data_IF_811351522280
#
_entry.id   IF_811351522280
#
_cell.length_a   1.000
_cell.length_b   1.000
_cell.length_c   1.000
_cell.angle_alpha   90.00
_cell.angle_beta   90.00
_cell.angle_gamma   90.00
#
_symmetry.space_group_name_H-M   'P 1'
#
loop_
_entity.id
_entity.type
_entity.pdbx_description
1 polymer ?
#
# COMPACT_ATOMS: atom_id res chain seq x y z
N UNK A 1 42.57 -28.90 -43.06
CA UNK A 1 41.38 -29.40 -43.47
C UNK A 1 40.39 -28.55 -43.23
N UNK A 2 39.90 -27.30 -43.85
CA UNK A 2 38.92 -26.34 -43.37
C UNK A 2 38.50 -26.74 -44.72
N UNK A 3 36.79 -26.68 -44.38
CA UNK A 3 36.38 -26.14 -45.38
C UNK A 3 34.93 -25.98 -44.62
N UNK A 4 33.84 -24.89 -45.84
CA UNK A 4 33.62 -23.59 -45.07
C UNK A 4 32.13 -23.86 -45.56
N UNK A 5 30.90 -22.85 -44.69
CA UNK A 5 29.61 -22.70 -44.94
C UNK A 5 29.02 -21.22 -44.26
N UNK A 6 29.31 -20.30 -45.34
CA UNK A 6 28.03 -19.79 -46.02
C UNK A 6 27.17 -18.26 -45.01
N UNK A 7 27.72 -17.55 -45.64
CA UNK A 7 27.48 -16.24 -45.03
C UNK A 7 25.64 -16.13 -46.66
N UNK A 8 24.57 -15.77 -45.85
CA UNK A 8 23.41 -15.52 -46.76
C UNK A 8 23.09 -14.04 -45.94
N UNK A 9 23.45 -12.62 -46.39
CA UNK A 9 22.54 -11.81 -46.30
C UNK A 9 21.55 -11.35 -47.36
N UNK A 10 20.30 -11.07 -47.32
CA UNK A 10 20.27 -10.32 -47.92
C UNK A 10 19.50 -8.53 -47.64
N UNK A 11 20.73 -7.90 -47.80
CA UNK A 11 20.32 -6.65 -49.32
C UNK A 11 19.01 -5.42 -48.62
N UNK A 12 19.45 -4.84 -48.82
CA UNK A 12 18.26 -3.41 -48.31
C UNK A 12 17.14 -2.68 -49.14
N UNK A 13 16.95 -1.64 -48.95
CA UNK A 13 16.35 -0.71 -49.62
C UNK A 13 14.55 -0.17 -49.59
N UNK A 14 14.03 0.82 -48.85
CA UNK A 14 14.77 1.95 -49.15
C UNK A 14 13.60 2.84 -48.19
N UNK A 15 14.39 3.94 -46.99
CA UNK A 15 13.80 5.23 -46.92
C UNK A 15 12.27 5.45 -46.79
N UNK A 16 12.08 6.20 -45.98
CA UNK A 16 11.04 7.07 -45.43
C UNK A 16 10.48 8.55 -44.29
N UNK A 17 11.42 8.93 -43.93
CA UNK A 17 11.29 9.66 -42.65
C UNK A 17 10.04 10.54 -41.82
N UNK A 18 9.29 10.11 -41.16
CA UNK A 18 8.06 11.00 -41.05
C UNK A 18 8.52 11.30 -39.54
N UNK A 19 8.75 12.25 -38.73
CA UNK A 19 8.86 12.43 -37.44
C UNK A 19 7.31 12.77 -37.16
N UNK A 20 6.42 11.85 -36.39
CA UNK A 20 5.32 12.94 -36.32
C UNK A 20 5.84 13.16 -33.99
N UNK A 21 6.04 14.29 -34.00
CA UNK A 21 6.00 14.82 -32.77
C UNK A 21 4.89 15.13 -32.21
N UNK A 22 4.77 14.55 -30.89
CA UNK A 22 3.86 14.49 -30.15
C UNK A 22 4.06 15.12 -28.74
N UNK A 23 3.64 16.02 -28.91
CA UNK A 23 3.93 17.20 -27.79
C UNK A 23 2.31 16.71 -26.53
N UNK A 24 3.01 16.29 -25.21
CA UNK A 24 1.52 16.49 -24.43
C UNK A 24 1.65 17.80 -23.84
N UNK A 25 0.07 18.19 -24.26
CA UNK A 25 -0.59 19.76 -23.54
C UNK A 25 -0.77 19.13 -22.23
N UNK A 26 -0.97 20.01 -21.25
CA UNK A 26 -1.23 19.98 -19.85
C UNK A 26 -2.13 20.33 -18.91
N UNK A 27 -3.25 18.90 -19.25
CA UNK A 27 -4.54 19.15 -18.24
C UNK A 27 -3.90 19.18 -16.96
N UNK A 28 -4.73 20.25 -16.40
CA UNK A 28 -4.73 21.06 -14.92
C UNK A 28 -5.67 19.98 -13.85
N UNK A 29 -5.10 19.33 -13.08
CA UNK A 29 -5.66 18.91 -12.02
C UNK A 29 -4.75 18.90 -10.78
N UNK A 30 -5.30 20.34 -10.33
CA UNK A 30 -4.92 20.69 -8.91
C UNK A 30 -5.13 19.70 -7.60
N UNK A 31 -4.26 19.39 -7.06
CA UNK A 31 -4.80 19.03 -5.69
C UNK A 31 -3.13 19.38 -4.68
N UNK A 32 -3.74 20.26 -3.73
CA UNK A 32 -3.21 20.88 -2.52
C UNK A 32 -2.63 20.24 -1.42
N UNK A 33 -1.28 19.74 -1.70
CA UNK A 33 -1.07 19.19 0.00
C UNK A 33 -0.27 20.44 0.19
N UNK A 34 -1.13 20.82 1.17
CA UNK A 34 -0.09 21.49 2.56
C UNK A 34 -0.45 20.23 3.65
N UNK A 35 0.68 19.56 4.05
CA UNK A 35 1.37 19.72 5.31
C UNK A 35 2.86 19.86 5.73
N UNK A 36 3.06 20.41 6.57
CA UNK A 36 4.09 20.51 7.03
C UNK A 36 4.63 19.26 7.96
N UNK A 37 5.97 18.91 7.69
CA UNK A 37 6.38 17.69 8.57
C UNK A 37 6.38 18.01 10.14
N UNK A 38 6.11 17.13 11.39
CA UNK A 38 6.52 17.40 12.94
C UNK A 38 7.55 16.07 12.83
N UNK A 39 8.66 16.19 13.45
CA UNK A 39 9.03 15.18 13.91
C UNK A 39 8.99 14.40 15.22
N UNK A 40 9.64 13.66 15.45
CA UNK A 40 9.43 12.50 16.01
C UNK A 40 9.29 12.75 17.74
N UNK A 41 8.60 12.06 18.17
CA UNK A 41 8.35 11.84 19.86
C UNK A 41 8.15 10.54 20.44
N UNK A 42 9.06 9.80 21.28
CA UNK A 42 9.22 8.57 21.95
C UNK A 42 7.98 8.11 22.76
N UNK A 43 7.43 7.01 22.80
CA UNK A 43 6.45 6.59 23.52
C UNK A 43 6.54 6.99 25.05
N UNK A 44 5.83 7.19 25.60
CA UNK A 44 5.24 6.87 27.00
C UNK A 44 3.94 6.22 27.90
N UNK A 45 4.04 5.21 28.38
CA UNK A 45 3.00 3.99 29.15
C UNK A 45 2.74 4.86 30.21
N UNK A 46 1.53 4.49 29.86
CA UNK A 46 0.36 5.28 31.15
C UNK A 46 0.00 3.67 32.16
N UNK A 47 0.88 3.72 33.50
CA UNK A 47 0.39 3.18 35.09
C UNK A 47 -0.12 4.23 36.12
N UNK A 48 -1.08 4.04 36.71
CA UNK A 48 -1.53 4.15 37.58
C UNK A 48 -1.60 3.37 38.92
N UNK A 49 -1.34 3.41 40.35
CA UNK A 49 -1.97 4.95 40.97
C UNK A 49 -0.74 4.23 42.15
N UNK A 50 -0.84 4.68 43.50
CA UNK A 50 -1.73 6.46 44.02
C UNK A 50 -0.67 6.72 45.01
N UNK A 51 -0.75 8.23 45.30
CA UNK A 51 -0.08 8.87 46.54
C UNK A 51 -0.89 9.23 47.75
N UNK A 52 -0.30 8.67 49.11
CA UNK A 52 -0.68 9.13 50.24
C UNK A 52 -0.77 10.57 50.83
N UNK A 53 -1.92 10.85 51.42
CA UNK A 53 -2.05 12.23 51.83
C UNK A 53 -1.12 11.72 53.23
N UNK A 54 -0.36 12.62 54.36
CA UNK A 54 0.08 13.47 55.50
C UNK A 54 1.46 13.96 55.64
N UNK A 55 2.11 14.43 56.36
CA UNK A 55 1.84 15.85 57.13
C UNK A 55 2.69 16.47 57.49
N UNK A 56 2.97 17.81 57.90
CA UNK A 56 3.73 18.71 58.56
C UNK A 56 4.65 18.98 58.57
N UNK A 57 5.61 20.56 58.42
CA UNK A 57 6.14 21.32 58.89
C UNK A 57 6.35 23.07 58.99
N UNK A 58 5.66 24.06 59.11
CA UNK A 58 6.03 24.61 60.10
C UNK A 58 7.42 25.49 59.95
N UNK A 59 7.63 26.43 60.57
CA UNK A 59 8.74 27.48 60.79
C UNK A 59 8.67 28.66 59.77
N UNK A 60 9.17 30.07 59.80
CA UNK A 60 8.80 31.22 60.84
C UNK A 60 9.29 31.99 60.40
N UNK A 61 8.67 33.26 61.15
CA UNK A 61 9.48 34.74 61.01
C UNK A 61 9.25 35.72 59.32
N UNK A 62 8.73 36.73 59.88
CA UNK A 62 9.34 38.12 60.30
C UNK A 62 8.38 39.12 60.53
N UNK A 63 8.22 40.21 61.51
CA UNK A 63 7.80 41.10 61.48
C UNK A 63 8.69 42.16 60.85
N UNK A 64 8.87 43.86 60.66
CA UNK A 64 8.04 44.77 60.64
C UNK A 64 8.20 46.03 59.94
N UNK A 65 7.23 46.75 60.22
CA UNK A 65 7.90 48.56 59.76
C UNK A 65 8.42 49.30 58.90
N UNK A 66 7.50 50.12 58.38
CA UNK A 66 8.12 51.55 57.50
C UNK A 66 6.91 52.46 57.42
N UNK A 67 6.38 53.78 58.38
CA UNK A 67 6.18 54.70 58.31
C UNK A 67 5.69 55.73 56.82
N UNK A 68 4.45 55.91 56.64
CA UNK A 68 4.91 57.57 56.04
C UNK A 68 2.96 57.99 56.70
N UNK A 69 3.01 59.02 57.30
CA UNK A 69 1.64 59.76 57.53
C UNK A 69 1.56 60.53 56.27
N UNK A 70 0.41 61.53 56.06
CA UNK A 70 -0.95 62.23 56.41
C UNK A 70 -1.66 62.25 55.34
N UNK A 71 -2.87 62.71 55.76
CA UNK A 71 -3.95 63.36 55.33
C UNK A 71 -5.06 62.84 54.46
N UNK A 72 -6.72 62.85 54.79
CA UNK A 72 -7.26 63.83 54.53
C UNK A 72 -8.11 63.67 52.51
N UNK A 73 -9.27 63.30 52.88
CA UNK A 73 -10.42 63.87 52.28
C UNK A 73 -11.47 62.88 51.20
N UNK A 74 -13.13 63.11 51.98
CA UNK A 74 -13.90 62.54 51.24
C UNK A 74 -14.57 61.83 50.11
N UNK A 75 -15.21 60.86 50.18
CA UNK A 75 -15.84 59.76 49.18
C UNK A 75 -15.88 60.27 47.79
N UNK A 76 -16.21 59.09 47.19
CA UNK A 76 -17.58 58.45 46.83
C UNK A 76 -17.22 57.27 46.78
N UNK A 77 -17.02 56.19 47.44
CA UNK A 77 -16.96 54.45 47.23
C UNK A 77 -17.95 53.61 47.64
N UNK A 78 -18.69 54.15 48.48
CA UNK A 78 -20.31 53.41 48.33
C UNK A 78 -20.85 52.88 47.38
N UNK A 79 -21.13 52.96 46.04
CA UNK A 79 -21.90 52.34 44.85
C UNK A 79 -20.71 50.81 44.10
N UNK A 80 -19.41 51.54 44.74
CA UNK A 80 -18.28 50.51 43.92
C UNK A 80 -18.73 49.23 45.27
N UNK A 81 -18.55 49.46 46.53
CA UNK A 81 -18.04 48.78 47.72
C UNK A 81 -19.87 47.49 47.48
N UNK A 82 -20.50 48.26 47.39
CA UNK A 82 -22.29 47.44 47.09
C UNK A 82 -21.68 46.71 46.34
N UNK A 83 -21.34 47.02 44.91
CA UNK A 83 -20.97 46.01 43.79
C UNK A 83 -20.15 45.00 43.51
N UNK A 84 -19.08 45.75 44.80
CA UNK A 84 -18.19 44.19 44.75
C UNK A 84 -18.56 43.25 45.77
N UNK A 85 -19.39 43.69 47.22
CA UNK A 85 -19.66 42.89 47.70
C UNK A 85 -21.12 42.00 47.18
N UNK A 86 -21.73 42.98 46.39
CA UNK A 86 -22.86 41.73 45.18
C UNK A 86 -22.22 40.98 44.59
N UNK A 87 -21.15 41.36 43.93
CA UNK A 87 -20.06 40.35 43.26
C UNK A 87 -19.38 39.14 43.86
N UNK A 88 -19.17 39.63 45.30
CA UNK A 88 -18.47 38.25 46.00
C UNK A 88 -19.42 37.19 46.76
N UNK A 89 -21.06 38.26 46.72
CA UNK A 89 -21.89 36.96 47.41
C UNK A 89 -22.13 36.07 45.83
N UNK A 90 -21.99 36.91 44.82
CA UNK A 90 -22.41 36.12 43.73
C UNK A 90 -21.11 34.74 43.69
N UNK A 91 -19.97 35.15 43.63
CA UNK A 91 -18.65 34.44 43.42
C UNK A 91 -19.03 32.96 44.12
N UNK A 92 -19.32 33.68 46.05
CA UNK A 92 -19.68 32.95 46.57
C UNK A 92 -20.69 31.31 46.43
N UNK A 93 -21.94 31.86 45.79
CA UNK A 93 -23.02 31.37 45.59
C UNK A 93 -22.56 29.95 44.25
N UNK A 94 -21.74 30.52 43.64
CA UNK A 94 -21.66 30.07 42.41
C UNK A 94 -20.59 28.74 42.78
N UNK A 95 -19.35 29.29 43.73
CA UNK A 95 -18.64 27.91 44.60
C UNK A 95 -18.96 26.81 45.06
N UNK A 96 -19.80 27.47 46.20
CA UNK A 96 -20.84 26.72 46.75
C UNK A 96 -21.87 25.85 45.53
N UNK A 97 -22.62 25.92 44.33
CA UNK A 97 -23.42 25.19 43.32
C UNK A 97 -21.90 24.31 42.56
N UNK A 98 -20.85 25.20 42.26
CA UNK A 98 -19.55 24.22 42.21
C UNK A 98 -19.27 22.93 42.60
N UNK A 99 -19.57 23.41 44.07
CA UNK A 99 -18.54 22.05 44.27
C UNK A 99 -20.14 21.08 45.00
N UNK A 100 -21.24 21.51 44.93
CA UNK A 100 -22.45 20.74 45.40
C UNK A 100 -22.57 19.53 43.96
N UNK A 101 -22.06 20.27 42.29
CA UNK A 101 -22.15 19.75 41.27
C UNK A 101 -20.62 18.60 41.10
N UNK A 102 -19.82 19.31 42.21
CA UNK A 102 -18.80 18.21 41.59
C UNK A 102 -19.07 17.01 42.83
N UNK A 103 -19.42 17.32 44.14
CA UNK A 103 -19.87 16.06 44.61
C UNK A 103 -20.70 14.98 43.73
N UNK A 104 -21.66 15.81 43.37
CA UNK A 104 -22.67 14.91 42.49
C UNK A 104 -21.93 14.29 41.45
N UNK A 105 -21.03 14.58 40.62
CA UNK A 105 -19.79 13.98 39.61
C UNK A 105 -19.88 13.01 40.68
N UNK A 106 -18.68 13.11 41.14
CA UNK A 106 -18.09 11.99 42.11
C UNK A 106 -18.83 10.93 42.53
N UNK A 107 -20.21 10.95 43.12
CA UNK A 107 -21.10 10.35 43.12
C UNK A 107 -20.96 9.12 42.44
N UNK A 108 -21.76 9.73 41.13
CA UNK A 108 -22.03 9.21 39.99
C UNK A 108 -21.14 7.86 39.24
N UNK A 109 -19.81 8.88 39.75
CA UNK A 109 -18.45 8.26 39.01
C UNK A 109 -17.95 6.88 39.98
N UNK A 110 -18.43 7.14 41.21
CA UNK A 110 -17.95 6.08 42.15
C UNK A 110 -18.89 4.53 41.76
N UNK A 111 -20.21 5.10 41.70
CA UNK A 111 -21.50 4.26 41.35
C UNK A 111 -21.07 3.18 40.34
N UNK A 112 -20.77 3.95 39.08
CA UNK A 112 -20.31 3.33 37.80
C UNK A 112 -19.32 2.31 38.04
N UNK A 113 -18.15 2.73 38.94
CA UNK A 113 -16.72 1.85 38.67
C UNK A 113 -17.10 0.99 39.56
N UNK A 114 -18.47 0.89 40.80
CA UNK A 114 -18.31 -0.32 41.76
C UNK A 114 -19.42 -1.66 41.50
N UNK A 115 -19.57 -1.99 40.55
CA UNK A 115 -19.81 -3.30 39.69
C UNK A 115 -19.08 -4.42 39.67
N UNK A 116 -18.65 -4.85 40.06
CA UNK A 116 -17.88 -5.79 40.31
C UNK A 116 -18.17 -7.05 39.07
N UNK A 117 -19.60 -7.02 38.36
CA UNK A 117 -19.58 -7.75 37.52
C UNK A 117 -19.01 -7.33 36.03
N UNK A 118 -19.27 -5.72 35.97
CA UNK A 118 -18.71 -5.11 34.77
C UNK A 118 -17.15 -5.33 34.30
N UNK A 119 -16.58 -5.23 35.41
CA UNK A 119 -15.12 -5.72 35.51
C UNK A 119 -14.48 -7.01 35.45
N UNK A 120 -15.46 -7.95 35.95
CA UNK A 120 -15.31 -9.25 35.71
C UNK A 120 -15.78 -9.40 34.28
N UNK A 121 -16.78 -9.11 33.45
CA UNK A 121 -17.02 -9.14 32.21
C UNK A 121 -16.00 -8.51 31.12
N UNK A 122 -15.62 -7.30 31.33
CA UNK A 122 -14.07 -6.45 30.74
C UNK A 122 -12.98 -7.78 30.64
N UNK A 123 -12.56 -7.79 31.53
CA UNK A 123 -11.21 -9.52 31.68
C UNK A 123 -11.64 -10.14 31.03
N UNK A 124 -12.60 -11.21 30.85
CA UNK A 124 -13.23 -12.08 30.48
C UNK A 124 -12.70 -11.67 28.55
N UNK A 125 -13.73 -10.37 28.52
CA UNK A 125 -14.01 -10.38 26.88
C UNK A 125 -12.39 -9.51 26.70
N UNK A 126 -11.53 -9.17 27.29
CA UNK A 126 -9.92 -9.09 27.09
C UNK A 126 -9.45 -10.06 26.67
N UNK A 127 -9.46 -11.09 28.06
CA UNK A 127 -8.97 -12.87 27.69
C UNK A 127 -9.55 -13.28 26.13
N UNK A 128 -10.68 -13.33 25.98
CA UNK A 128 -11.15 -13.86 24.97
C UNK A 128 -10.54 -13.13 23.63
N UNK A 129 -10.61 -11.59 23.84
CA UNK A 129 -9.92 -10.99 21.72
C UNK A 129 -8.30 -11.54 22.31
N UNK A 130 -7.60 -11.39 23.27
CA UNK A 130 -5.95 -11.56 23.12
C UNK A 130 -6.38 -13.32 22.39
N UNK A 131 -6.97 -14.16 22.62
CA UNK A 131 -7.30 -15.27 22.61
C UNK A 131 -7.50 -15.52 21.19
N UNK A 132 -8.54 -14.96 20.45
CA UNK A 132 -8.96 -14.66 19.27
C UNK A 132 -7.69 -13.91 18.63
N UNK A 133 -7.04 -13.14 18.54
CA UNK A 133 -6.20 -12.38 17.98
C UNK A 133 -5.01 -13.13 17.80
N UNK A 134 -4.55 -14.42 18.75
CA UNK A 134 -3.54 -15.18 19.02
C UNK A 134 -3.68 -16.39 17.79
N UNK A 135 -5.38 -16.57 17.79
CA UNK A 135 -5.58 -17.88 17.02
C UNK A 135 -5.81 -17.05 15.52
N UNK A 136 -6.26 -15.96 15.25
CA UNK A 136 -5.93 -15.23 14.03
C UNK A 136 -4.42 -15.00 13.16
N UNK A 137 -3.65 -14.55 14.38
CA UNK A 137 -2.12 -14.76 13.55
C UNK A 137 -1.68 -15.92 13.17
N UNK A 138 -2.44 -16.79 14.17
CA UNK A 138 -1.67 -18.53 13.82
C UNK A 138 -2.18 -19.28 12.44
N UNK A 139 -3.84 -18.44 11.97
CA UNK A 139 -4.27 -18.96 11.27
C UNK A 139 -3.91 -18.06 9.84
N UNK A 140 -3.38 -17.01 9.81
CA UNK A 140 -2.85 -16.03 8.63
C UNK A 140 -1.46 -16.98 8.69
N UNK A 141 -0.55 -17.29 9.03
CA UNK A 141 0.55 -18.01 8.96
C UNK A 141 0.30 -19.21 8.66
N UNK A 142 -0.48 -20.27 8.73
CA UNK A 142 -0.86 -21.22 7.77
C UNK A 142 -1.71 -21.01 6.65
N UNK A 143 -1.87 -20.28 6.75
CA UNK A 143 -2.74 -19.86 5.17
C UNK A 143 -1.86 -19.37 4.46
N UNK A 144 -0.89 -18.79 5.12
CA UNK A 144 0.65 -18.68 3.75
C UNK A 144 1.22 -19.57 3.70
N UNK A 145 1.55 -20.53 4.33
CA UNK A 145 2.08 -21.92 4.34
C UNK A 145 1.28 -22.87 3.55
N UNK A 146 0.03 -22.83 3.39
CA UNK A 146 -0.23 -23.85 2.66
C UNK A 146 -0.55 -23.02 1.38
N UNK A 147 -0.82 -21.63 0.95
CA UNK A 147 -0.64 -21.05 -0.26
C UNK A 147 0.42 -21.24 -0.83
N UNK A 148 1.70 -21.13 -0.28
CA UNK A 148 3.15 -21.41 -0.92
C UNK A 148 3.34 -22.73 -1.45
N UNK A 149 2.53 -24.12 -0.60
CA UNK A 149 2.81 -25.50 -0.65
C UNK A 149 1.62 -25.65 -1.94
N UNK A 150 0.77 -24.67 -2.26
CA UNK A 150 -0.25 -24.82 -3.79
C UNK A 150 0.70 -24.76 -4.84
N UNK A 151 1.54 -23.40 -4.62
CA UNK A 151 2.05 -22.68 -5.39
C UNK A 151 3.69 -23.60 -6.20
N UNK A 152 4.75 -23.88 -5.03
CA UNK A 152 5.70 -25.25 -5.13
C UNK A 152 5.17 -26.31 -5.51
N UNK A 153 3.89 -26.64 -5.39
CA UNK A 153 3.33 -27.93 -5.90
C UNK A 153 2.78 -27.51 -7.81
N UNK A 154 2.12 -26.69 -7.79
CA UNK A 154 2.01 -26.22 -9.65
C UNK A 154 3.47 -25.71 -10.44
N UNK A 155 4.59 -25.81 -9.52
CA UNK A 155 5.37 -25.87 -10.00
C UNK A 155 6.13 -23.90 -9.91
N UNK A 156 7.80 -24.09 -9.46
CA UNK A 156 8.03 -22.93 -9.69
C UNK A 156 8.41 -22.08 -10.80
N UNK A 157 8.68 -22.74 -11.93
CA UNK A 157 8.60 -22.41 -13.07
C UNK A 157 7.27 -22.97 -14.05
N UNK A 158 7.12 -22.06 -14.34
CA UNK A 158 5.56 -21.80 -14.92
C UNK A 158 5.76 -21.40 -16.75
N UNK A 159 5.28 -22.53 -17.67
CA UNK A 159 5.34 -21.45 -18.92
C UNK A 159 4.17 -21.39 -19.54
N UNK A 160 3.70 -20.17 -20.14
CA UNK A 160 2.08 -20.11 -20.48
C UNK A 160 2.44 -19.82 -22.12
N UNK A 161 1.45 -20.50 -22.91
CA UNK A 161 1.24 -19.88 -24.26
C UNK A 161 0.40 -18.81 -24.07
N UNK A 162 0.27 -18.01 -25.23
CA UNK A 162 -0.78 -16.77 -25.32
C UNK A 162 -0.84 -16.64 -26.99
N UNK A 163 -1.92 -16.64 -27.66
CA UNK A 163 -2.25 -16.54 -29.17
C UNK A 163 -3.20 -15.54 -29.24
N UNK A 164 -2.36 -14.26 -29.91
CA UNK A 164 -3.38 -12.93 -30.18
C UNK A 164 -4.05 -13.64 -31.38
N UNK A 165 -5.41 -12.71 -30.96
CA UNK A 165 -6.14 -12.59 -32.63
C UNK A 165 -5.46 -11.62 -33.62
N UNK A 166 -6.17 -12.38 -34.87
CA UNK A 166 -5.51 -11.43 -35.94
C UNK A 166 -6.03 -10.30 -35.77
N UNK A 167 -4.50 -9.65 -36.31
CA UNK A 167 -5.05 -8.40 -36.89
C UNK A 167 -5.77 -8.02 -38.39
N UNK A 168 -6.43 -6.75 -38.25
CA UNK A 168 -7.47 -6.16 -39.81
C UNK A 168 -6.84 -6.17 -40.54
N UNK A 169 -5.32 -5.76 -41.10
CA UNK A 169 -4.50 -6.54 -42.36
C UNK A 169 -4.43 -7.71 -42.34
N UNK A 170 -4.48 -8.52 -41.14
CA UNK A 170 -3.70 -10.16 -41.71
C UNK A 170 -5.43 -10.69 -42.05
N UNK A 171 -6.40 -10.13 -41.95
CA UNK A 171 -7.60 -10.81 -42.06
C UNK A 171 -7.96 -9.90 -43.71
N UNK A 172 -7.72 -8.95 -43.86
CA UNK A 172 -7.80 -8.41 -45.19
C UNK A 172 -6.95 -9.31 -46.27
N UNK A 173 -5.54 -9.42 -45.26
CA UNK A 173 -4.78 -10.46 -46.22
C UNK A 173 -5.21 -12.34 -46.86
N UNK A 174 -6.38 -12.26 -46.17
CA UNK A 174 -7.13 -13.47 -45.98
C UNK A 174 -6.12 -14.64 -44.95
N UNK A 175 -5.37 -13.84 -44.43
CA UNK A 175 -4.26 -15.29 -43.55
C UNK A 175 -5.52 -15.65 -42.58
N UNK A 176 -5.34 -17.27 -42.29
CA UNK A 176 -6.00 -18.14 -41.18
C UNK A 176 -5.28 -18.45 -40.15
N UNK A 177 -5.60 -18.60 -39.15
CA UNK A 177 -5.41 -19.40 -37.73
C UNK A 177 -4.51 -20.53 -38.23
N UNK A 178 -2.92 -20.71 -37.66
CA UNK A 178 -2.66 -22.11 -37.70
C UNK A 178 -2.47 -22.70 -36.59
N UNK A 179 -3.24 -22.18 -35.08
CA UNK A 179 -3.47 -22.76 -33.99
C UNK A 179 -4.53 -23.46 -33.60
N UNK A 180 -4.84 -24.69 -33.15
CA UNK A 180 -5.77 -25.38 -33.37
C UNK A 180 -5.61 -25.46 -31.62
N UNK A 181 -6.96 -25.96 -31.52
CA UNK A 181 -6.87 -25.66 -29.37
C UNK A 181 -7.98 -27.03 -28.99
N UNK A 182 -7.33 -27.82 -28.40
CA UNK A 182 -8.54 -29.19 -27.93
C UNK A 182 -9.34 -28.45 -26.94
N UNK A 183 -10.39 -28.64 -27.40
CA UNK A 183 -11.76 -27.89 -26.36
C UNK A 183 -11.84 -28.79 -24.80
N UNK A 184 -11.05 -29.67 -25.22
CA UNK A 184 -11.27 -30.82 -23.26
C UNK A 184 -9.60 -30.35 -22.46
N UNK A 185 -8.73 -29.46 -23.39
CA UNK A 185 -7.82 -29.51 -22.65
C UNK A 185 -6.69 -27.84 -22.36
N UNK A 186 -6.79 -27.27 -21.61
CA UNK A 186 -6.09 -25.78 -21.55
C UNK A 186 -4.77 -25.96 -21.81
N UNK A 187 -4.12 -27.14 -21.82
CA UNK A 187 -2.51 -26.95 -21.50
C UNK A 187 -2.30 -28.01 -22.62
N UNK A 188 -2.47 -28.04 -23.65
CA UNK A 188 -2.13 -28.73 -24.96
C UNK A 188 -2.45 -27.52 -26.48
N UNK A 189 -1.79 -27.19 -27.18
CA UNK A 189 -1.74 -26.47 -28.27
C UNK A 189 -1.54 -26.94 -30.04
N UNK A 190 -1.98 -27.12 -30.73
CA UNK A 190 -1.73 -28.19 -31.97
C UNK A 190 -1.82 -27.14 -32.79
N UNK A 191 -0.09 -26.58 -33.53
CA UNK A 191 0.23 -25.87 -34.54
C UNK A 191 -0.19 -26.99 -36.16
N UNK A 192 -0.51 -26.35 -36.80
CA UNK A 192 -0.63 -26.84 -38.68
C UNK A 192 0.29 -26.51 -38.98
N UNK A 193 0.73 -27.23 -39.50
CA UNK A 193 2.25 -27.36 -40.74
C UNK A 193 1.81 -27.66 -41.83
N UNK A 194 2.65 -26.73 -42.90
CA UNK A 194 1.86 -26.75 -44.47
C UNK A 194 1.68 -28.06 -45.38
N UNK A 195 2.10 -28.89 -44.47
CA UNK A 195 1.95 -30.37 -45.00
C UNK A 195 1.19 -30.87 -43.99
N UNK A 196 0.13 -30.21 -43.94
CA UNK A 196 -1.33 -30.63 -42.84
C UNK A 196 -0.70 -31.64 -41.53
N UNK A 197 0.52 -31.77 -41.25
CA UNK A 197 1.02 -32.24 -39.78
C UNK A 197 0.02 -31.32 -38.59
N UNK A 198 -0.14 -31.97 -37.76
CA UNK A 198 -0.40 -31.13 -36.48
C UNK A 198 0.54 -31.39 -35.47
N UNK A 199 1.31 -30.57 -35.03
CA UNK A 199 2.59 -30.78 -34.05
C UNK A 199 1.83 -30.40 -32.54
N UNK A 200 1.90 -30.85 -31.89
CA UNK A 200 1.43 -31.18 -30.02
C UNK A 200 2.78 -29.98 -29.28
N UNK A 201 2.28 -29.11 -28.58
CA UNK A 201 3.05 -28.50 -27.59
C UNK A 201 2.60 -28.26 -25.84
N UNK A 202 2.82 -28.84 -25.20
CA UNK A 202 2.22 -28.47 -23.86
C UNK A 202 2.79 -27.70 -23.48
N UNK A 203 1.87 -27.07 -22.87
CA UNK A 203 2.31 -25.60 -20.88
C UNK A 203 1.58 -25.57 -20.46
N UNK A 204 1.65 -25.03 -19.13
CA UNK A 204 1.19 -25.21 -17.58
C UNK A 204 -0.25 -24.48 -17.85
N UNK A 205 -0.39 -23.44 -18.93
CA UNK A 205 -1.68 -22.92 -19.66
C UNK A 205 -1.79 -22.72 -21.16
N UNK A 206 -2.54 -22.88 -21.43
CA UNK A 206 -2.64 -21.99 -23.28
C UNK A 206 -3.67 -21.08 -23.21
N UNK A 207 -3.58 -19.85 -23.34
CA UNK A 207 -4.85 -19.03 -23.25
C UNK A 207 -5.28 -18.45 -25.17
N UNK A 208 -6.80 -18.63 -25.47
CA UNK A 208 -6.67 -18.47 -26.74
C UNK A 208 -7.08 -17.43 -27.32
N UNK A 209 -7.51 -17.19 -28.45
CA UNK A 209 -7.71 -15.42 -28.54
C UNK A 209 -8.74 -14.75 -28.11
N UNK A 210 -9.63 -15.20 -28.10
CA UNK A 210 -10.62 -14.85 -26.58
C UNK A 210 -10.88 -14.48 -25.34
N UNK A 211 -9.48 -15.14 -24.62
CA UNK A 211 -9.13 -14.69 -23.99
C UNK A 211 -8.32 -13.35 -22.94
N UNK A 212 -8.93 -12.35 -22.40
CA UNK A 212 -8.75 -11.29 -21.93
C UNK A 212 -7.96 -11.06 -20.96
N UNK A 213 -7.82 -9.79 -20.93
CA UNK A 213 -6.34 -9.48 -19.83
C UNK A 213 -6.70 -10.29 -18.45
N UNK A 214 -7.71 -10.02 -18.01
CA UNK A 214 -8.44 -10.73 -16.79
C UNK A 214 -8.26 -12.29 -16.54
N UNK A 215 -8.34 -12.88 -17.64
CA UNK A 215 -8.24 -14.51 -17.39
C UNK A 215 -6.39 -14.42 -17.37
N UNK A 216 -6.08 -13.87 -18.21
CA UNK A 216 -4.18 -14.06 -18.00
C UNK A 216 -4.28 -14.06 -16.91
N UNK A 217 -4.57 -12.68 -15.93
CA UNK A 217 -3.85 -11.77 -14.68
C UNK A 217 -4.43 -13.04 -13.71
N UNK A 218 -5.69 -13.58 -13.98
CA UNK A 218 -6.36 -14.86 -12.94
C UNK A 218 -5.26 -15.63 -12.82
N UNK A 219 -4.67 -16.57 -13.54
CA UNK A 219 -3.52 -17.41 -13.60
C UNK A 219 -1.91 -16.57 -13.08
N UNK A 220 -2.09 -15.83 -13.43
CA UNK A 220 -0.90 -14.84 -12.73
C UNK A 220 -0.61 -14.56 -11.42
N UNK A 221 -1.90 -13.86 -10.68
CA UNK A 221 -2.26 -13.42 -9.28
C UNK A 221 -1.50 -14.11 -8.39
N UNK A 222 -2.01 -15.66 -7.85
CA UNK A 222 -1.56 -16.56 -7.16
C UNK A 222 0.24 -15.84 -7.30
N UNK A 223 0.84 -16.20 -8.14
CA UNK A 223 2.37 -15.88 -7.94
C UNK A 223 2.87 -14.56 -7.27
N UNK A 224 1.82 -13.27 -8.42
CA UNK A 224 1.98 -11.71 -7.80
C UNK A 224 1.92 -11.67 -6.86
N UNK A 225 0.84 -12.11 -5.73
CA UNK A 225 0.60 -11.89 -4.32
C UNK A 225 1.79 -12.54 -3.37
N UNK A 226 2.26 -13.91 -4.36
CA UNK A 226 2.86 -14.33 -2.97
C UNK A 226 3.97 -13.10 -2.18
N UNK A 227 4.12 -12.35 -3.50
CA UNK A 227 5.70 -11.35 -3.13
C UNK A 227 5.13 -10.71 -1.86
N UNK A 228 4.25 -10.50 -1.67
CA UNK A 228 3.41 -9.82 -0.19
C UNK A 228 4.07 -10.78 1.27
N UNK A 229 4.03 -11.95 0.36
CA UNK A 229 4.58 -13.24 1.57
C UNK A 229 5.97 -13.60 1.77
N UNK A 230 6.76 -12.36 0.90
CA UNK A 230 8.46 -12.40 1.09
C UNK A 230 9.04 -13.71 0.03
N UNK A 231 8.53 -13.87 -1.06
CA UNK A 231 9.27 -14.52 -2.38
C UNK A 231 9.48 -13.45 -3.23
N UNK A 232 10.08 -14.20 -3.64
CA UNK A 232 11.01 -13.37 -5.14
C UNK A 232 10.07 -14.05 -6.51
N UNK A 233 9.42 -13.06 -7.68
CA UNK A 233 9.34 -13.21 -8.12
C UNK A 233 9.35 -13.04 -9.61
N UNK A 234 9.23 -13.73 -10.69
CA UNK A 234 9.59 -13.16 -11.97
C UNK A 234 8.61 -13.62 -13.16
N UNK A 235 8.11 -12.45 -13.62
CA UNK A 235 7.27 -12.37 -15.18
C UNK A 235 7.89 -12.13 -16.19
N UNK A 236 7.90 -12.84 -17.11
CA UNK A 236 8.42 -12.49 -18.65
C UNK A 236 7.50 -13.26 -19.39
N UNK A 237 7.32 -11.56 -20.51
CA UNK A 237 7.17 -11.96 -21.90
C UNK A 237 8.19 -12.29 -23.13
N UNK A 238 7.85 -13.40 -23.72
CA UNK A 238 8.58 -14.08 -24.94
C UNK A 238 7.84 -14.09 -26.26
N UNK A 239 8.82 -13.90 -27.28
CA UNK A 239 8.33 -13.77 -28.54
C UNK A 239 8.47 -13.08 -29.55
N UNK A 240 8.64 -13.05 -30.78
CA UNK A 240 8.53 -11.86 -32.38
C UNK A 240 8.09 -10.84 -31.53
N UNK A 241 8.98 -9.67 -32.65
CA UNK A 241 8.25 -8.72 -32.91
C UNK A 241 6.36 -8.78 -33.42
N UNK A 242 4.93 -7.65 -32.72
CA UNK A 242 3.68 -8.14 -33.12
C UNK A 242 3.29 -9.69 -32.49
N UNK A 243 3.91 -10.00 -30.97
CA UNK A 243 2.99 -11.05 -30.83
C UNK A 243 2.10 -10.49 -29.32
N UNK A 244 2.16 -9.24 -29.18
CA UNK A 244 1.47 -9.19 -28.04
C UNK A 244 2.31 -9.02 -26.83
N UNK A 245 3.68 -9.06 -26.68
CA UNK A 245 4.15 -9.06 -25.93
C UNK A 245 3.85 -7.77 -24.93
N UNK A 246 4.10 -7.02 -25.44
CA UNK A 246 3.82 -5.19 -25.03
C UNK A 246 2.06 -5.31 -24.24
N UNK A 247 1.48 -5.71 -25.26
CA UNK A 247 0.16 -5.66 -25.11
C UNK A 247 -0.35 -6.63 -23.72
N UNK A 248 0.32 -7.76 -23.25
CA UNK A 248 0.13 -8.59 -22.23
C UNK A 248 0.80 -8.18 -21.17
N UNK A 249 1.64 -7.56 -21.29
CA UNK A 249 2.45 -6.67 -20.37
C UNK A 249 1.65 -5.64 -19.84
N UNK A 250 1.76 -4.53 -20.74
CA UNK A 250 1.48 -2.96 -19.88
C UNK A 250 -0.36 -3.17 -20.90
N UNK A 251 -0.31 -3.89 -21.83
CA UNK A 251 -2.25 -3.32 -22.26
C UNK A 251 -2.36 -2.08 -22.67
N UNK A 252 -3.81 -2.07 -22.76
CA UNK A 252 -4.05 -0.44 -23.37
C UNK A 252 -4.57 -0.15 -22.21
N UNK A 253 -5.43 1.54 -22.03
CA UNK A 253 -6.25 2.44 -20.71
C UNK A 253 -7.23 1.02 -20.62
N UNK A 254 -7.96 0.98 -21.59
CA UNK A 254 -9.18 0.32 -21.41
C UNK A 254 -9.02 -1.31 -20.89
N UNK A 255 -7.66 -1.89 -21.33
CA UNK A 255 -7.39 -3.38 -21.13
C UNK A 255 -6.29 -3.45 -20.38
N UNK A 256 -6.30 -3.18 -19.59
CA UNK A 256 -4.40 -2.94 -18.38
C UNK A 256 -3.75 -4.47 -18.80
N UNK A 257 -2.51 -4.69 -18.60
CA UNK A 257 -1.55 -5.54 -18.55
C UNK A 257 -1.48 -6.38 -17.31
N UNK A 258 -0.68 -6.97 -17.42
CA UNK A 258 -0.30 -7.59 -16.17
C UNK A 258 0.66 -6.82 -15.33
N UNK A 259 1.11 -5.93 -15.70
CA UNK A 259 1.91 -4.82 -14.51
C UNK A 259 1.17 -3.84 -14.51
N UNK A 260 -0.08 -3.64 -14.43
CA UNK A 260 -1.06 -2.73 -14.06
C UNK A 260 -1.51 -3.41 -13.16
N UNK A 261 -2.45 -4.07 -13.33
CA UNK A 261 -3.39 -5.64 -12.29
C UNK A 261 -2.56 -5.96 -11.47
N UNK A 262 -1.53 -6.45 -11.53
CA UNK A 262 -0.24 -6.51 -10.61
C UNK A 262 -0.49 -5.70 -9.60
N UNK A 263 0.29 -3.98 -9.86
CA UNK A 263 0.37 -2.98 -8.81
C UNK A 263 -0.95 -2.71 -7.89
N UNK A 264 -1.91 -2.90 -8.90
CA UNK A 264 -3.39 -2.47 -8.21
C UNK A 264 -3.84 -3.37 -6.89
N UNK A 265 -3.79 -4.72 -7.77
CA UNK A 265 -3.77 -6.04 -6.54
C UNK A 265 -3.15 -6.08 -5.00
N UNK A 266 -1.44 -5.65 -5.54
CA UNK A 266 -0.61 -5.67 -4.49
C UNK A 266 -1.04 -4.74 -3.19
N UNK A 267 -1.30 -3.11 -3.97
CA UNK A 267 -2.11 -2.11 -3.36
C UNK A 267 -3.12 -2.47 -2.61
N UNK A 268 -4.01 -2.91 -2.92
CA UNK A 268 -5.32 -3.85 -2.63
C UNK A 268 -5.13 -4.55 -1.37
N UNK A 269 -3.70 -5.22 -1.61
CA UNK A 269 -3.87 -6.84 -0.67
C UNK A 269 -3.02 -5.97 0.83
N UNK A 270 -2.12 -5.21 0.02
CA UNK A 270 -1.64 -4.41 1.16
C UNK A 270 -2.41 -3.51 2.27
N UNK A 271 -3.70 -3.00 1.87
CA UNK A 271 -4.11 -1.90 2.28
C UNK A 271 -5.62 -3.01 3.31
N UNK A 272 -5.81 -4.05 3.04
CA UNK A 272 -6.51 -4.98 3.36
C UNK A 272 -6.12 -5.50 4.47
N UNK A 273 -4.59 -5.72 4.72
CA UNK A 273 -3.55 -6.29 5.29
C UNK A 273 -3.55 -5.06 6.46
N UNK A 274 -3.61 -4.20 6.25
CA UNK A 274 -2.59 -2.77 7.02
C UNK A 274 -3.08 -2.91 8.17
N UNK A 275 -4.27 -3.44 9.06
CA UNK A 275 -4.39 -3.29 10.46
C UNK A 275 -3.10 -4.95 11.09
N UNK A 276 -2.74 -5.50 10.53
CA UNK A 276 -1.57 -6.47 11.41
C UNK A 276 -0.25 -6.76 10.58
N UNK A 277 0.10 -5.95 9.25
CA UNK A 277 1.11 -5.70 8.07
C UNK A 277 1.30 -4.04 7.93
N UNK A 278 2.48 -3.68 8.13
CA UNK A 278 2.67 -2.37 7.47
C UNK A 278 3.80 -3.38 6.29
N UNK A 279 3.66 -2.23 4.99
CA UNK A 279 4.11 -2.75 3.72
C UNK A 279 5.12 -1.54 3.63
N UNK A 280 6.29 -1.61 2.91
CA UNK A 280 6.75 -0.48 2.22
C UNK A 280 7.07 -0.81 0.44
N UNK A 281 6.43 -0.36 -0.42
CA UNK A 281 6.79 -0.92 -1.59
C UNK A 281 7.99 0.13 -2.48
N UNK A 282 8.53 -0.02 -3.20
CA UNK A 282 9.46 0.35 -3.85
C UNK A 282 9.68 -0.44 -5.28
N UNK A 283 9.50 0.62 -6.56
CA UNK A 283 9.81 0.16 -7.95
C UNK A 283 10.88 1.34 -8.49
N UNK A 284 11.39 0.11 -9.37
CA UNK A 284 12.18 0.45 -10.55
C UNK A 284 12.09 0.10 -11.70
N UNK A 285 12.09 1.00 -12.84
CA UNK A 285 12.18 0.47 -14.09
C UNK A 285 13.57 0.59 -15.15
N UNK A 286 13.95 -0.23 -15.57
CA UNK A 286 15.00 -0.03 -16.30
C UNK A 286 14.78 -0.78 -18.02
N UNK A 287 15.62 -0.45 -18.54
CA UNK A 287 15.79 -0.80 -20.20
C UNK A 287 17.27 -1.11 -20.52
N UNK A 288 17.18 -2.75 -20.84
CA UNK A 288 18.66 -3.41 -21.18
C UNK A 288 18.41 -3.43 -22.68
N UNK A 289 19.39 -2.55 -23.51
CA UNK A 289 19.71 -2.20 -25.02
C UNK A 289 21.01 -2.56 -24.91
N UNK A 290 21.32 -3.22 -26.34
CA UNK A 290 22.68 -3.66 -26.43
C UNK A 290 23.65 -3.99 -25.01
N UNK A 291 23.58 -4.64 -24.13
CA UNK A 291 24.16 -4.79 -23.24
C UNK A 291 24.41 -3.72 -22.19
N UNK A 292 23.53 -2.80 -22.35
CA UNK A 292 23.66 -1.31 -21.46
C UNK A 292 22.42 -1.17 -20.93
N UNK A 293 22.39 -0.68 -19.79
CA UNK A 293 21.31 -0.36 -18.65
C UNK A 293 20.83 1.18 -18.59
N UNK A 294 19.95 1.32 -18.62
CA UNK A 294 19.19 2.63 -19.24
C UNK A 294 17.85 2.80 -17.86
N UNK A 295 17.96 3.98 -17.04
CA UNK A 295 17.32 4.24 -15.93
C UNK A 295 15.90 4.95 -16.67
N UNK A 296 14.60 4.54 -16.36
CA UNK A 296 13.77 4.82 -17.01
C UNK A 296 13.40 5.58 -16.34
N UNK A 297 13.25 5.56 -15.16
CA UNK A 297 13.05 6.95 -14.28
C UNK A 297 13.54 7.91 -13.80
N UNK A 298 14.77 7.80 -14.49
CA UNK A 298 15.37 9.03 -14.56
C UNK A 298 15.20 10.55 -15.70
N UNK A 299 14.28 11.66 -15.32
CA UNK A 299 14.24 12.45 -16.45
C UNK A 299 15.12 13.29 -16.58
N UNK A 300 16.47 13.28 -15.66
CA UNK A 300 18.09 14.06 -16.30
C UNK A 300 18.63 13.59 -16.42
N UNK A 301 19.75 12.60 -17.45
CA UNK A 301 20.89 12.01 -16.93
C UNK A 301 22.09 11.96 -15.61
N UNK A 302 21.95 13.76 -15.19
CA UNK A 302 22.67 14.14 -14.34
C UNK A 302 23.00 14.18 -13.29
N UNK A 303 21.31 13.60 -12.79
CA UNK A 303 21.74 13.24 -10.94
C UNK A 303 22.15 11.77 -10.78
N UNK A 304 22.91 11.40 -10.20
CA UNK A 304 23.19 9.86 -9.67
C UNK A 304 22.81 10.37 -8.22
N UNK A 305 21.18 9.94 -7.98
CA UNK A 305 20.86 9.18 -6.32
C UNK A 305 20.95 8.23 -6.49
N UNK A 306 21.40 7.56 -5.32
CA UNK A 306 21.50 6.12 -4.78
C UNK A 306 20.72 4.98 -5.71
N UNK A 307 20.97 4.48 -6.88
CA UNK A 307 20.15 3.47 -7.65
C UNK A 307 20.24 2.29 -7.13
N UNK A 308 19.25 1.58 -6.34
CA UNK A 308 19.02 -0.08 -6.06
C UNK A 308 18.45 -0.15 -7.32
N UNK A 309 19.51 -1.33 -8.09
CA UNK A 309 19.82 -2.03 -9.32
C UNK A 309 18.54 -2.86 -9.28
N UNK A 310 17.38 -2.91 -9.61
CA UNK A 310 16.89 -4.27 -9.82
C UNK A 310 16.24 -4.05 -11.09
N UNK A 311 16.86 -4.79 -12.46
CA UNK A 311 17.08 -5.83 -13.81
C UNK A 311 15.61 -5.73 -13.85
N UNK A 312 15.02 -5.50 -15.31
CA UNK A 312 13.50 -4.92 -15.59
C UNK A 312 13.45 -6.71 -16.39
N UNK A 313 12.65 -6.59 -14.53
CA UNK A 313 11.67 -7.85 -14.50
C UNK A 313 10.35 -7.10 -13.13
N UNK A 314 9.76 -7.32 -12.95
CA UNK A 314 8.58 -6.89 -11.99
C UNK A 314 9.33 -7.62 -10.40
N UNK A 315 10.58 -7.43 -10.42
CA UNK A 315 11.09 -7.96 -9.12
C UNK A 315 10.58 -6.49 -8.09
N UNK A 316 9.27 -6.79 -7.56
CA UNK A 316 8.44 -6.65 -6.13
C UNK A 316 9.79 -6.67 -5.00
N UNK A 317 10.47 -6.24 -4.61
CA UNK A 317 11.01 -5.78 -3.60
C UNK A 317 10.11 -5.02 -2.13
N UNK A 318 9.23 -6.58 -1.49
CA UNK A 318 9.03 -5.49 -0.42
C UNK A 318 10.06 -5.97 0.27
N UNK A 319 10.49 -5.08 1.15
CA UNK A 319 11.55 -4.51 2.35
C UNK A 319 10.51 -4.34 3.36
#
# INVERSE_FOLDING_TARGET
MEDPVMELLPESCCDGAGSVHFQPEPSSLSFSSSDRTPAAETREGVVLEPIEEATSSMEEGSFSSGNKEVSSCQEPTLPLVQKITNLSTKIQNLKNEHAVLSDQVKNISTDFFAQPELVGALQLLGKEHEHLKKKFVQQQAERKRLYNEVIELKGNIRVFCRCRPLNQAEVEKGCNDVAEFDSCQDNELHILSADSSKKPFKFDHVFRPDDNQEVVFAETKPIVTSVLDGYNVCIFAYGQTGTGKTFTMEGTPENRGVNYLTLEELFRVSEERRGFMKYELFVSMLEVYNEKLRDLLVLNPSETSKRYICLSALNLFVK
#
